data_IF_347926403588
#
_entry.id   IF_347926403588
#
_cell.length_a   1.000
_cell.length_b   1.000
_cell.length_c   1.000
_cell.angle_alpha   90.00
_cell.angle_beta   90.00
_cell.angle_gamma   90.00
#
_symmetry.space_group_name_H-M   'P 1'
#
loop_
_entity.id
_entity.type
_entity.pdbx_description
1 polymer ?
#
# COMPACT_ATOMS: atom_id res chain seq x y z
N UNK A 1 -9.29 -15.26 6.50
CA UNK A 1 -9.04 -13.73 6.30
C UNK A 1 -7.65 -13.47 6.37
N UNK A 2 -6.88 -13.81 5.52
CA UNK A 2 -5.25 -13.19 5.49
C UNK A 2 -5.47 -11.98 5.75
N UNK A 3 -5.13 -11.72 7.02
CA UNK A 3 -4.58 -10.15 7.37
C UNK A 3 -3.03 -9.74 6.83
N UNK A 4 -3.61 -9.25 5.81
CA UNK A 4 -2.34 -8.29 5.40
C UNK A 4 -1.18 -7.71 6.25
N UNK A 5 0.20 -8.43 6.45
CA UNK A 5 1.18 -8.46 6.90
C UNK A 5 1.89 -7.53 6.27
N UNK A 6 3.50 -7.17 7.10
CA UNK A 6 4.40 -6.71 7.09
C UNK A 6 5.20 -7.78 5.99
N UNK A 7 5.05 -8.94 5.92
CA UNK A 7 5.89 -9.55 5.00
C UNK A 7 5.09 -9.42 3.38
N UNK A 8 4.20 -9.48 3.46
CA UNK A 8 3.03 -9.74 2.09
C UNK A 8 2.81 -8.60 1.55
N UNK A 9 3.28 -7.50 2.45
CA UNK A 9 3.86 -6.14 1.25
C UNK A 9 5.10 -6.08 1.03
N UNK A 10 6.37 -6.64 1.67
CA UNK A 10 7.24 -6.71 1.05
C UNK A 10 7.67 -7.81 -0.21
N UNK A 11 7.15 -8.16 -0.21
CA UNK A 11 6.94 -9.88 -1.18
C UNK A 11 6.28 -9.69 -2.06
N UNK A 12 5.36 -8.29 -2.21
CA UNK A 12 4.40 -8.26 -3.17
C UNK A 12 4.99 -7.85 -4.74
N UNK A 13 5.13 -8.30 -5.35
CA UNK A 13 5.46 -7.92 -6.34
C UNK A 13 4.79 -7.83 -8.08
N UNK A 14 4.62 -6.70 -8.26
CA UNK A 14 3.38 -5.71 -9.33
C UNK A 14 3.74 -6.29 -10.88
N UNK A 15 2.99 -6.36 -11.82
CA UNK A 15 3.86 -6.46 -13.35
C UNK A 15 4.00 -5.24 -13.73
N UNK A 16 4.74 -4.86 -14.50
CA UNK A 16 5.31 -3.85 -14.77
C UNK A 16 4.59 -3.86 -16.54
N UNK A 17 4.17 -2.41 -17.25
CA UNK A 17 4.16 -2.49 -18.29
C UNK A 17 4.92 -0.73 -18.61
N UNK A 18 5.34 -1.28 -20.17
CA UNK A 18 5.83 -0.08 -20.89
C UNK A 18 5.20 0.85 -21.79
N UNK A 19 4.21 0.09 -21.93
CA UNK A 19 3.34 0.56 -23.30
C UNK A 19 2.15 1.13 -23.34
N UNK A 20 1.57 1.23 -21.54
CA UNK A 20 0.32 2.12 -21.40
C UNK A 20 0.50 3.03 -19.90
N UNK A 21 -0.08 3.96 -19.74
CA UNK A 21 -0.40 4.55 -18.45
C UNK A 21 -0.44 3.63 -17.43
N UNK A 22 0.77 4.14 -16.49
CA UNK A 22 0.75 2.95 -14.91
C UNK A 22 0.96 4.18 -13.89
N UNK A 23 1.19 3.34 -12.93
CA UNK A 23 1.48 4.07 -11.78
C UNK A 23 3.02 4.22 -11.91
N UNK A 24 3.54 5.52 -11.45
CA UNK A 24 4.93 5.33 -10.86
C UNK A 24 5.39 4.58 -10.22
N UNK A 25 6.34 3.95 -10.67
CA UNK A 25 7.20 2.61 -9.93
C UNK A 25 7.73 3.20 -8.16
N UNK A 26 8.91 4.39 -8.59
CA UNK A 26 9.09 4.83 -7.15
C UNK A 26 8.36 5.56 -6.24
N UNK A 27 6.83 6.00 -6.30
CA UNK A 27 6.04 6.44 -5.95
C UNK A 27 5.13 5.11 -5.28
N UNK A 28 4.79 3.92 -6.01
CA UNK A 28 4.21 2.82 -5.47
C UNK A 28 5.33 1.96 -4.39
N UNK A 29 6.57 2.43 -4.74
CA UNK A 29 7.48 1.60 -3.90
C UNK A 29 7.53 2.43 -2.68
N UNK A 30 7.83 3.89 -2.76
CA UNK A 30 7.55 4.61 -1.42
C UNK A 30 6.52 4.44 -0.44
N UNK A 31 5.25 4.34 -1.43
CA UNK A 31 4.03 3.98 -0.46
C UNK A 31 4.06 2.87 0.17
N UNK A 32 4.70 1.60 -0.62
CA UNK A 32 4.97 0.19 0.26
C UNK A 32 5.74 0.11 1.41
N UNK A 33 6.78 0.75 1.40
CA UNK A 33 7.53 0.87 2.33
C UNK A 33 6.71 1.32 3.50
N UNK A 34 6.14 2.81 3.20
CA UNK A 34 5.42 3.64 4.56
C UNK A 34 4.03 2.25 5.22
N UNK A 35 3.34 1.66 3.58
CA UNK A 35 2.17 0.93 4.51
C UNK A 35 2.87 0.06 5.30
N UNK A 36 4.27 -1.04 4.85
CA UNK A 36 4.93 -1.98 5.48
C UNK A 36 5.42 -1.20 7.19
N UNK A 37 6.25 -0.26 7.12
CA UNK A 37 6.12 0.45 8.57
C UNK A 37 5.02 0.94 8.98
N UNK A 38 4.00 1.23 8.87
CA UNK A 38 3.01 1.54 9.63
C UNK A 38 2.28 0.05 9.78
N UNK A 39 2.17 -1.07 9.29
CA UNK A 39 1.96 -2.20 9.71
C UNK A 39 2.67 -2.72 10.43
N UNK A 40 3.63 -2.87 10.65
CA UNK A 40 5.18 -2.84 11.73
C UNK A 40 4.34 -2.39 12.86
N UNK A 41 4.44 -1.31 12.83
CA UNK A 41 4.44 -0.39 13.80
C UNK A 41 2.58 -0.85 14.81
N UNK A 42 1.60 -1.11 14.05
CA UNK A 42 0.70 -1.78 14.62
C UNK A 42 0.81 -2.90 15.39
N UNK A 43 1.55 -3.59 14.84
CA UNK A 43 2.14 -5.27 15.76
C UNK A 43 2.80 -5.25 16.74
N UNK A 44 3.98 -4.24 16.19
CA UNK A 44 5.18 -3.79 17.70
C UNK A 44 3.89 -3.03 18.72
N UNK A 45 2.72 -2.56 19.05
CA UNK A 45 1.72 -1.67 19.05
C UNK A 45 2.57 -0.28 19.56
N UNK A 46 3.16 0.58 18.55
CA UNK A 46 4.07 1.78 18.43
C UNK A 46 2.70 2.68 17.75
N UNK A 47 1.69 2.92 18.16
CA UNK A 47 1.15 3.98 16.98
C UNK A 47 1.60 4.92 16.76
N UNK A 48 2.55 5.99 17.48
CA UNK A 48 3.26 6.64 17.11
C UNK A 48 3.98 6.96 15.99
N UNK A 49 4.68 5.75 15.60
CA UNK A 49 5.39 5.68 14.26
C UNK A 49 4.41 5.00 13.14
N UNK A 50 3.26 4.92 13.47
CA UNK A 50 2.11 5.02 11.75
C UNK A 50 2.36 6.30 10.68
N UNK A 51 3.23 6.23 9.75
CA UNK A 51 3.22 7.30 8.71
C UNK A 51 2.13 7.28 7.91
N UNK A 52 1.09 6.13 7.58
CA UNK A 52 0.14 5.94 6.50
C UNK A 52 -1.10 5.32 7.55
N UNK A 53 -2.11 5.86 7.23
CA UNK A 53 -3.70 5.04 7.87
C UNK A 53 -4.20 4.89 6.61
N UNK A 54 -5.93 4.24 6.97
CA UNK A 54 -6.52 3.78 5.77
C UNK A 54 -7.01 5.10 4.87
N UNK A 55 -7.35 5.94 5.59
CA UNK A 55 -7.31 7.40 4.48
C UNK A 55 -6.82 7.98 3.34
N UNK A 56 -5.45 7.38 3.70
CA UNK A 56 -3.84 8.18 2.78
C UNK A 56 -3.89 7.38 1.59
N UNK A 57 -4.47 5.76 2.28
CA UNK A 57 -3.96 4.78 0.58
C UNK A 57 -5.45 4.83 -0.44
N UNK A 58 -5.33 6.39 -1.14
CA UNK A 58 -6.04 6.34 -1.90
C UNK A 58 -5.44 5.79 -3.29
N UNK A 59 -5.76 5.16 -4.29
CA UNK A 59 -5.26 4.91 -5.67
C UNK A 59 -5.07 6.00 -6.58
N UNK A 60 -5.85 6.70 -6.10
CA UNK A 60 -6.48 8.09 -7.34
C UNK A 60 -5.45 8.82 -7.01
N UNK A 61 -4.83 9.13 -6.00
CA UNK A 61 -3.76 9.74 -5.70
C UNK A 61 -2.24 9.56 -5.72
N UNK A 62 -1.99 8.54 -6.31
CA UNK A 62 -0.80 8.09 -7.18
C UNK A 62 -0.44 8.90 -8.33
N UNK A 63 0.66 9.65 -8.40
CA UNK A 63 1.27 10.03 -9.62
C UNK A 63 1.17 8.70 -10.81
N UNK A 64 0.36 8.88 -12.29
CA UNK A 64 0.90 8.54 -12.95
C UNK A 64 1.93 8.90 -13.86
N UNK A 65 2.85 8.25 -14.46
CA UNK A 65 3.38 8.34 -15.44
C UNK A 65 3.33 8.09 -16.61
N UNK A 66 3.29 8.27 -18.03
CA UNK A 66 3.45 8.19 -19.15
C UNK A 66 4.82 7.76 -19.47
N UNK A 67 5.13 7.29 -20.43
CA UNK A 67 6.47 6.88 -21.31
C UNK A 67 7.99 6.24 -20.23
N UNK A 68 7.64 5.57 -19.49
CA UNK A 68 8.54 5.26 -18.70
C UNK A 68 7.76 3.86 -18.08
N UNK A 69 8.94 3.09 -17.53
CA UNK A 69 8.34 1.47 -16.86
C UNK A 69 7.09 2.07 -15.74
N UNK A 70 6.42 1.44 -15.54
CA UNK A 70 5.10 1.65 -14.43
C UNK A 70 4.66 0.07 -13.88
N UNK A 71 3.80 0.08 -12.95
CA UNK A 71 2.91 -0.73 -12.38
C UNK A 71 2.18 -0.40 -13.10
N UNK A 72 1.18 -1.61 -13.36
CA UNK A 72 0.29 -1.97 -14.28
C UNK A 72 -1.01 -1.26 -12.66
N UNK A 73 -1.90 -0.68 -12.92
CA UNK A 73 -2.47 0.06 -12.16
C UNK A 73 -3.99 -1.14 -11.19
N UNK A 74 -4.20 -2.01 -12.10
CA UNK A 74 -5.01 -3.03 -11.51
C UNK A 74 -4.48 -3.80 -10.65
N UNK A 75 -3.35 -4.18 -10.63
CA UNK A 75 -2.36 -4.69 -9.22
C UNK A 75 -2.27 -4.26 -8.40
N UNK A 76 -2.08 -2.51 -8.46
CA UNK A 76 -1.79 -1.60 -7.07
C UNK A 76 -2.77 -1.17 -6.82
N UNK A 77 -4.05 -1.41 -7.33
CA UNK A 77 -5.08 -0.97 -6.89
C UNK A 77 -5.67 -1.77 -5.87
N UNK A 78 -6.10 -3.61 -6.51
CA UNK A 78 -6.34 -4.04 -5.53
C UNK A 78 -5.42 -4.44 -4.34
N UNK A 79 -4.02 -3.90 -4.31
CA UNK A 79 -3.35 -3.98 -3.28
C UNK A 79 -3.62 -3.28 -2.07
N UNK A 80 -3.96 -2.07 -2.72
CA UNK A 80 -4.08 -0.70 -1.93
C UNK A 80 -5.23 -1.01 -0.71
N UNK A 81 -6.58 -1.11 -1.79
CA UNK A 81 -7.15 -1.52 -0.97
C UNK A 81 -7.28 -2.36 0.11
N UNK A 82 -6.81 -3.84 -0.38
CA UNK A 82 -6.55 -4.62 0.67
C UNK A 82 -5.59 -4.28 1.84
N UNK A 83 -4.46 -3.37 1.35
CA UNK A 83 -4.01 -2.58 2.55
C UNK A 83 -4.78 -1.49 3.34
N UNK A 84 -5.85 -1.27 3.00
CA UNK A 84 -7.05 0.18 3.35
C UNK A 84 -7.99 -0.68 3.79
N UNK A 85 -8.48 -1.91 3.64
CA UNK A 85 -9.06 -2.80 4.53
C UNK A 85 -8.75 -3.84 5.89
N UNK A 86 -7.40 -3.76 5.61
CA UNK A 86 -6.90 -4.45 6.94
C UNK A 86 -6.49 -2.89 7.83
N UNK A 87 -5.95 -2.14 7.36
CA UNK A 87 -5.75 -1.01 8.25
C UNK A 87 -6.86 -0.50 8.91
N UNK A 88 -8.50 -0.50 8.07
CA UNK A 88 -9.05 0.58 8.82
C UNK A 88 -10.19 -0.95 9.97
N UNK A 89 -9.52 -2.31 9.33
CA UNK A 89 -10.02 -3.67 10.51
C UNK A 89 -9.42 -3.02 12.10
N UNK A 90 -7.72 -2.76 11.54
CA UNK A 90 -7.03 -2.31 12.99
C UNK A 90 -7.36 -1.35 13.61
N UNK A 91 -7.85 0.13 12.84
CA UNK A 91 -8.45 1.04 13.03
C UNK A 91 -9.85 1.05 14.28
N UNK A 92 -10.57 0.33 13.64
CA UNK A 92 -11.85 -0.25 14.28
C UNK A 92 -11.87 -1.22 15.48
N UNK A 93 -11.24 -2.47 15.51
CA UNK A 93 -11.19 -3.14 16.06
C UNK A 93 -10.55 -2.90 17.74
N UNK A 94 -9.06 -2.14 17.19
CA UNK A 94 -8.88 -1.90 18.26
C UNK A 94 -8.89 -0.36 18.97
N UNK A 95 -9.57 0.34 18.89
CA UNK A 95 -10.13 1.57 18.82
C UNK A 95 -11.45 1.53 19.91
N UNK A 96 -11.40 0.35 20.52
CA UNK A 96 -12.74 0.09 21.43
C UNK A 96 -12.00 -0.81 23.02
#
# INVERSE_FOLDING_TARGET
MDTLTVEKVRNQVFKLTFFNEGYRIDDVDSLLDKIAESLAAWETHHPESVTVTSDMLVPSQLPVARFRETYKKDGVDAFIEEARETLEFYETYRCH
#
